data_IF_351017693682
#
_entry.id   IF_351017693682
#
_cell.length_a   1.000
_cell.length_b   1.000
_cell.length_c   1.000
_cell.angle_alpha   90.00
_cell.angle_beta   90.00
_cell.angle_gamma   90.00
#
_symmetry.space_group_name_H-M   'P 1'
#
loop_
_entity.id
_entity.type
_entity.pdbx_description
1 polymer ?
#
# COMPACT_ATOMS: atom_id res chain seq x y z
N UNK A 1 20.46 -14.30 2.51
CA UNK A 1 20.34 -12.89 2.62
C UNK A 1 18.81 -12.87 1.69
N UNK A 2 17.80 -11.75 2.47
CA UNK A 2 16.90 -11.50 1.49
C UNK A 2 16.76 -11.04 0.10
N UNK A 3 16.42 -10.74 -0.77
CA UNK A 3 16.72 -10.30 -1.92
C UNK A 3 15.47 -9.67 -2.41
N UNK A 4 15.52 -9.04 -0.80
CA UNK A 4 14.10 -7.52 -1.19
C UNK A 4 15.04 -6.22 -1.78
N UNK A 5 13.58 -5.47 -2.71
CA UNK A 5 13.80 -4.67 -3.10
C UNK A 5 14.22 -3.77 -1.97
N UNK A 6 15.46 -2.96 -1.40
CA UNK A 6 15.50 -1.75 -1.00
C UNK A 6 15.30 -0.29 -1.40
N UNK A 7 14.26 0.28 -0.44
CA UNK A 7 13.54 1.48 -0.72
C UNK A 7 14.12 2.48 0.50
N UNK A 8 15.11 3.42 -0.07
CA UNK A 8 15.56 4.83 0.42
C UNK A 8 14.43 5.18 1.36
N UNK A 9 13.42 6.10 0.48
CA UNK A 9 12.37 7.41 1.14
C UNK A 9 10.90 6.12 1.71
N UNK A 10 10.62 6.65 2.99
CA UNK A 10 9.55 5.85 3.95
C UNK A 10 8.49 5.96 2.55
N UNK A 11 7.19 5.28 2.99
CA UNK A 11 5.75 5.60 2.31
C UNK A 11 5.14 5.18 4.25
N UNK A 12 4.04 6.78 3.96
CA UNK A 12 3.07 6.72 4.65
C UNK A 12 2.05 6.22 4.45
N UNK A 13 1.72 5.11 5.24
CA UNK A 13 0.45 4.21 5.48
C UNK A 13 -0.93 4.79 6.36
N UNK A 14 -2.06 5.28 5.61
CA UNK A 14 -2.84 5.83 6.20
C UNK A 14 -4.05 4.50 6.16
N UNK A 15 -4.06 4.20 7.36
CA UNK A 15 -5.08 2.06 7.46
C UNK A 15 -6.19 3.13 7.83
N UNK A 16 -7.53 2.41 7.31
CA UNK A 16 -8.71 2.67 7.97
C UNK A 16 -9.64 1.55 7.99
N UNK A 17 -10.62 1.04 8.14
CA UNK A 17 -11.30 -0.17 8.42
C UNK A 17 -12.23 -0.66 7.80
N UNK A 18 -12.76 -2.06 8.72
CA UNK A 18 -13.54 -3.07 7.42
C UNK A 18 -12.94 -4.20 7.26
N UNK A 19 -13.92 -4.15 5.68
CA UNK A 19 -13.18 -5.18 4.49
C UNK A 19 -11.94 -4.66 4.35
N UNK A 20 -11.58 -3.06 3.85
CA UNK A 20 -10.55 -2.66 3.31
C UNK A 20 -8.83 -2.92 3.57
N UNK A 21 -9.17 -2.59 5.19
CA UNK A 21 -8.14 -2.66 6.15
C UNK A 21 -7.60 -4.12 6.11
N UNK A 22 -8.41 -5.50 6.01
CA UNK A 22 -8.02 -7.29 5.99
C UNK A 22 -7.25 -6.94 4.70
N UNK A 23 -7.58 -6.55 3.72
CA UNK A 23 -7.06 -7.00 2.34
C UNK A 23 -5.92 -5.86 1.93
N UNK A 24 -5.80 -4.84 2.82
CA UNK A 24 -4.29 -4.03 2.75
C UNK A 24 -2.89 -4.78 3.36
N UNK A 25 -4.12 -4.87 4.64
CA UNK A 25 -2.62 -5.79 5.28
C UNK A 25 -2.34 -7.50 4.54
N UNK A 26 -3.50 -7.80 4.00
CA UNK A 26 -2.60 -8.82 3.58
C UNK A 26 -1.91 -8.72 2.15
N UNK A 27 -1.96 -7.89 1.91
CA UNK A 27 -1.74 -6.84 0.45
C UNK A 27 0.00 -6.93 1.05
N UNK A 28 0.04 -5.72 2.26
CA UNK A 28 1.44 -5.45 3.06
C UNK A 28 2.10 -6.90 3.27
N UNK A 29 1.91 -7.75 4.01
CA UNK A 29 2.37 -9.21 4.36
C UNK A 29 2.80 -9.61 3.08
N UNK A 30 2.36 -10.34 2.04
CA UNK A 30 2.17 -11.16 1.37
C UNK A 30 2.68 -10.23 -0.20
N UNK A 31 2.42 -8.93 -0.27
CA UNK A 31 3.33 -8.18 -1.46
C UNK A 31 4.49 -7.28 -0.80
N UNK A 32 3.82 -6.11 -0.04
CA UNK A 32 4.82 -5.06 0.35
C UNK A 32 6.20 -5.50 0.80
N UNK A 33 5.92 -6.25 2.27
CA UNK A 33 6.83 -6.87 3.17
C UNK A 33 7.47 -7.76 2.56
N UNK A 34 6.98 -8.78 1.81
CA UNK A 34 7.62 -10.24 0.92
C UNK A 34 8.92 -9.36 -0.01
N UNK A 35 8.56 -8.99 -0.97
CA UNK A 35 9.44 -8.49 -1.77
C UNK A 35 10.27 -6.95 -1.51
N UNK A 36 9.43 -6.31 -0.98
CA UNK A 36 10.30 -4.74 -0.46
C UNK A 36 10.66 -4.78 1.10
N UNK A 37 11.77 -3.94 0.86
CA UNK A 37 12.83 -3.60 2.42
C UNK A 37 12.73 -1.92 2.53
N UNK A 38 11.06 -1.64 2.86
CA UNK A 38 10.59 -0.43 2.86
C UNK A 38 10.16 -0.03 4.26
N UNK A 39 10.55 2.03 4.57
CA UNK A 39 9.83 2.18 6.00
C UNK A 39 8.55 2.56 5.73
N UNK A 40 7.73 1.61 7.17
CA UNK A 40 6.09 2.55 6.65
C UNK A 40 5.94 3.56 8.10
N UNK A 41 5.90 4.50 7.51
CA UNK A 41 5.19 5.46 8.45
C UNK A 41 3.87 5.21 8.72
N UNK A 42 2.95 4.64 10.10
CA UNK A 42 1.40 3.94 10.31
C UNK A 42 0.93 4.42 10.76
N UNK A 43 -0.26 5.04 10.31
CA UNK A 43 -1.51 5.78 11.25
C UNK A 43 -2.27 5.27 10.99
N UNK A 44 -3.20 4.35 11.99
CA UNK A 44 -4.42 4.19 12.11
C UNK A 44 -5.71 4.88 12.19
N UNK A 45 -6.66 5.16 11.19
CA UNK A 45 -7.60 6.65 10.73
C UNK A 45 -8.72 5.72 11.07
N UNK A 46 -8.89 4.91 11.35
CA UNK A 46 -10.30 3.80 12.26
C UNK A 46 -10.98 5.03 13.15
N UNK A 47 -12.36 5.15 13.06
CA UNK A 47 -13.25 5.79 13.61
C UNK A 47 -12.95 6.01 15.32
N UNK A 48 -12.66 4.58 15.62
CA UNK A 48 -12.23 4.22 17.32
C UNK A 48 -11.21 4.69 17.79
N UNK A 49 -10.03 5.16 16.48
CA UNK A 49 -8.67 5.38 17.27
C UNK A 49 -8.56 7.33 17.14
N UNK A 50 -9.81 7.48 16.21
CA UNK A 50 -9.55 8.64 16.03
C UNK A 50 -10.40 9.36 17.22
N UNK A 51 -11.36 8.76 17.95
CA UNK A 51 -12.26 9.37 19.09
C UNK A 51 -11.31 8.93 19.83
N UNK A 52 -10.61 8.08 20.51
CA UNK A 52 -10.00 7.68 21.35
C UNK A 52 -8.53 9.04 21.73
N UNK A 53 -8.10 9.05 20.26
CA UNK A 53 -6.94 10.33 20.09
C UNK A 53 -7.48 11.68 20.02
N UNK A 54 -8.54 11.66 20.15
CA UNK A 54 -9.48 13.22 20.15
C UNK A 54 -8.88 13.86 18.76
N UNK A 55 -8.80 12.81 17.76
CA UNK A 55 -8.40 13.67 16.50
C UNK A 55 -7.01 13.70 16.02
N UNK A 56 -6.22 13.40 17.32
CA UNK A 56 -4.43 13.91 17.34
C UNK A 56 -4.21 12.86 16.32
N UNK A 57 -4.50 11.48 15.85
CA UNK A 57 -3.89 10.92 15.25
C UNK A 57 -4.27 11.49 13.51
N UNK A 58 -4.85 12.19 13.28
CA UNK A 58 -5.52 13.02 12.09
C UNK A 58 -4.77 14.11 11.78
N UNK A 59 -4.47 14.55 12.98
CA UNK A 59 -3.41 16.31 12.37
C UNK A 59 -2.12 15.31 12.14
N UNK A 60 -1.37 14.34 13.26
CA UNK A 60 -0.09 14.04 12.71
C UNK A 60 -0.09 13.13 11.76
N UNK A 61 -0.95 12.38 11.49
CA UNK A 61 -0.90 12.24 9.83
C UNK A 61 -0.80 12.76 9.18
N UNK A 62 -1.71 13.91 8.76
CA UNK A 62 -1.38 15.17 7.27
C UNK A 62 -0.18 15.93 7.93
N UNK A 63 0.56 16.13 8.75
CA UNK A 63 1.94 16.75 9.08
C UNK A 63 3.14 16.08 8.20
N UNK A 64 2.82 14.69 8.75
CA UNK A 64 3.66 13.59 7.75
C UNK A 64 3.67 13.24 6.52
N UNK A 65 2.42 13.21 6.07
CA UNK A 65 2.02 13.25 4.87
C UNK A 65 2.63 14.63 3.88
N UNK A 66 2.53 15.61 4.38
CA UNK A 66 3.20 16.80 3.92
C UNK A 66 4.42 16.87 3.72
N UNK A 67 5.29 16.15 4.36
CA UNK A 67 6.59 16.05 4.55
C UNK A 67 7.10 14.80 4.01
N UNK A 68 6.59 13.78 3.40
CA UNK A 68 6.85 12.79 2.83
C UNK A 68 6.47 12.53 1.34
N UNK A 69 7.27 12.07 0.57
CA UNK A 69 7.03 11.72 -0.63
C UNK A 69 5.79 11.07 -1.59
N UNK A 70 5.07 9.95 -0.90
CA UNK A 70 4.22 9.13 -1.26
C UNK A 70 3.29 8.64 0.45
N UNK A 71 2.18 8.63 0.03
CA UNK A 71 1.14 8.13 1.13
C UNK A 71 0.29 7.07 0.34
N UNK A 72 -0.01 5.58 0.77
CA UNK A 72 -0.83 5.00 0.57
C UNK A 72 -1.89 5.55 1.56
N UNK A 73 -3.45 5.65 1.04
CA UNK A 73 -4.65 5.59 1.82
C UNK A 73 -5.32 4.61 1.42
N UNK A 74 -5.47 3.86 2.96
CA UNK A 74 -6.68 2.96 2.74
C UNK A 74 -8.31 3.35 2.10
N UNK A 75 -8.48 2.80 1.81
CA UNK A 75 -10.17 3.26 1.10
C UNK A 75 -11.18 2.56 2.50
N UNK A 76 -12.13 3.66 2.78
CA UNK A 76 -13.11 3.65 3.98
C UNK A 76 -14.57 2.62 3.28
N UNK A 77 -14.33 2.71 2.43
CA UNK A 77 -15.54 1.52 1.54
C UNK A 77 -15.76 0.03 1.61
N UNK A 78 -16.70 -0.51 2.08
CA UNK A 78 -17.19 -1.70 2.62
C UNK A 78 -17.20 -2.71 1.00
N UNK A 79 -17.39 -1.77 -0.39
CA UNK A 79 -17.37 -2.61 -1.27
C UNK A 79 -16.15 -2.36 -2.49
N UNK A 80 -14.79 -2.17 -1.41
CA UNK A 80 -13.31 -1.97 -2.09
C UNK A 80 -13.20 -3.39 -2.74
N UNK A 81 -12.61 -3.69 -4.17
CA UNK A 81 -11.76 -5.02 -3.99
C UNK A 81 -10.59 -4.81 -3.97
N UNK A 82 -9.91 -5.99 -3.72
CA UNK A 82 -8.43 -6.20 -3.40
C UNK A 82 -7.36 -5.68 -4.45
N UNK A 83 -7.90 -5.70 -5.78
CA UNK A 83 -7.52 -5.57 -6.53
C UNK A 83 -7.31 -3.72 -7.20
N UNK A 84 -8.54 -3.29 -6.52
CA UNK A 84 -8.29 -1.53 -6.39
C UNK A 84 -7.46 -0.87 -5.44
N UNK A 85 -7.54 -1.73 -3.98
CA UNK A 85 -6.49 -1.66 -2.94
C UNK A 85 -4.38 -2.03 -3.56
N UNK A 86 -4.38 -2.37 -4.30
CA UNK A 86 -3.57 -2.98 -4.74
C UNK A 86 -2.74 -2.17 -5.76
N UNK A 87 -4.01 -1.28 -6.85
CA UNK A 87 -3.44 -0.13 -7.57
C UNK A 87 -3.24 0.71 -6.71
N UNK A 88 -3.75 1.03 -5.41
CA UNK A 88 -3.14 2.44 -4.85
C UNK A 88 -2.04 2.35 -4.15
N UNK A 89 -1.68 1.32 -3.73
CA UNK A 89 -0.11 0.75 -3.69
C UNK A 89 0.78 1.18 -4.02
N UNK A 90 0.64 0.31 -5.49
CA UNK A 90 1.15 0.52 -6.91
C UNK A 90 1.54 1.97 -7.16
N UNK A 91 0.47 2.70 -7.28
CA UNK A 91 0.71 4.29 -7.58
C UNK A 91 1.74 4.94 -6.33
N UNK A 92 1.12 4.69 -4.98
CA UNK A 92 2.46 5.19 -4.54
C UNK A 92 3.82 4.74 -4.22
N UNK A 93 3.83 3.11 -4.43
CA UNK A 93 5.51 3.16 -4.61
C UNK A 93 5.86 3.30 -6.00
N UNK A 94 5.62 4.02 -6.94
CA UNK A 94 5.63 4.39 -8.33
C UNK A 94 6.15 5.90 -8.07
N UNK A 95 5.30 6.71 -7.52
CA UNK A 95 6.06 8.11 -6.91
C UNK A 95 7.13 8.02 -6.52
N UNK A 96 7.42 7.02 -5.43
CA UNK A 96 8.44 7.00 -4.60
C UNK A 96 9.43 6.54 -5.61
N UNK A 97 9.25 5.47 -6.77
CA UNK A 97 10.59 4.61 -7.57
C UNK A 97 10.90 5.97 -8.50
N UNK A 98 9.82 7.28 -9.02
CA UNK A 98 10.51 8.44 -9.84
C UNK A 98 11.54 8.91 -8.83
N UNK A 99 11.14 9.54 -7.59
CA UNK A 99 11.57 10.18 -7.02
C UNK A 99 12.95 9.56 -6.25
N UNK A 100 13.02 8.59 -6.10
CA UNK A 100 13.95 7.81 -5.54
C UNK A 100 15.46 7.60 -6.44
N UNK A 101 14.58 7.67 -7.79
CA UNK A 101 15.14 7.18 -9.01
C UNK A 101 15.71 5.53 -9.01
N UNK A 102 14.69 4.86 -8.58
CA UNK A 102 15.12 3.67 -8.31
C UNK A 102 14.12 2.76 -9.22
N UNK A 103 15.11 1.93 -10.41
CA UNK A 103 14.45 1.18 -11.39
C UNK A 103 13.94 -0.05 -11.29
N UNK A 104 15.06 -0.30 -9.94
CA UNK A 104 14.25 -1.79 -9.73
C UNK A 104 12.37 -2.17 -8.96
N UNK A 105 12.43 -0.48 -8.23
CA UNK A 105 10.80 -0.50 -8.04
C UNK A 105 9.68 -0.36 -9.00
N UNK A 106 10.62 0.71 -10.06
CA UNK A 106 9.59 0.88 -11.05
C UNK A 106 9.74 -0.03 -11.89
N UNK A 107 10.45 -1.33 -12.06
CA UNK A 107 10.26 -2.14 -12.17
C UNK A 107 9.25 -3.58 -11.82
N UNK A 108 9.40 -3.04 -10.67
CA UNK A 108 8.69 -4.20 -9.59
C UNK A 108 7.26 -3.54 -9.97
N UNK A 109 6.92 -2.03 -10.00
CA UNK A 109 5.39 -1.42 -10.27
C UNK A 109 4.80 -2.07 -11.36
N UNK A 110 5.53 -1.61 -12.38
CA UNK A 110 5.33 -2.15 -13.48
C UNK A 110 4.72 -3.45 -14.58
N UNK A 111 5.42 -4.56 -13.64
CA UNK A 111 5.16 -5.39 -13.66
C UNK A 111 3.55 -5.95 -12.98
N UNK A 112 3.73 -5.36 -11.55
CA UNK A 112 2.46 -5.98 -10.58
C UNK A 112 1.60 -5.06 -11.40
N UNK A 113 1.54 -4.06 -12.10
CA UNK A 113 0.35 -3.28 -12.90
C UNK A 113 0.06 -4.38 -14.19
N UNK A 114 0.94 -4.65 -14.95
CA UNK A 114 0.53 -5.38 -15.63
C UNK A 114 -0.61 -6.76 -15.16
N UNK A 115 -0.05 -7.17 -14.33
CA UNK A 115 -0.72 -8.35 -13.46
C UNK A 115 -2.15 -7.99 -13.11
N UNK A 116 -2.28 -6.95 -12.73
CA UNK A 116 -3.31 -6.04 -11.74
C UNK A 116 -4.14 -5.90 -12.99
N UNK A 117 -3.29 -5.77 -13.95
CA UNK A 117 -4.41 -5.24 -15.30
C UNK A 117 -5.31 -6.26 -16.00
N UNK A 118 -4.13 -7.35 -15.75
CA UNK A 118 -4.66 -8.81 -16.31
C UNK A 118 -5.55 -9.29 -16.13
N UNK A 119 -6.23 -9.08 -14.86
CA UNK A 119 -7.55 -9.28 -14.35
C UNK A 119 -8.68 -8.79 -14.08
N UNK A 120 -10.06 -9.57 -14.58
CA UNK A 120 -10.58 -8.37 -14.37
C UNK A 120 -11.53 -8.30 -12.79
N UNK A 121 -12.24 -7.44 -12.24
CA UNK A 121 -12.32 -6.97 -11.19
C UNK A 121 -12.97 -8.37 -10.63
N UNK A 122 -13.92 -9.05 -11.37
CA UNK A 122 -14.89 -10.40 -10.69
C UNK A 122 -13.74 -11.69 -10.67
N UNK A 123 -12.57 -11.48 -10.99
CA UNK A 123 -12.10 -13.22 -11.08
C UNK A 123 -10.82 -13.27 -10.16
N UNK A 124 -10.32 -12.22 -9.10
CA UNK A 124 -9.10 -12.73 -8.34
C UNK A 124 -10.61 -13.09 -7.02
N UNK A 125 -10.39 -14.46 -6.87
CA UNK A 125 -10.54 -14.54 -5.57
C UNK A 125 -10.03 -14.88 -4.19
N UNK A 126 -8.28 -14.78 -4.83
CA UNK A 126 -7.36 -14.35 -3.48
C UNK A 126 -6.07 -14.09 -3.92
N UNK A 127 -5.42 -13.19 -3.35
CA UNK A 127 -4.27 -12.48 -3.75
C UNK A 127 -3.10 -13.60 -4.27
N UNK A 128 -3.61 -15.11 -3.76
CA UNK A 128 -2.24 -16.06 -3.90
C UNK A 128 -1.85 -16.63 -5.28
N UNK A 129 -3.43 -16.39 -6.08
CA UNK A 129 -3.33 -16.42 -7.67
C UNK A 129 -2.45 -15.19 -8.06
N UNK A 130 -2.47 -14.32 -7.59
CA UNK A 130 -1.65 -13.08 -8.46
C UNK A 130 0.03 -13.42 -7.91
N UNK A 131 0.06 -13.81 -6.98
CA UNK A 131 1.54 -14.10 -6.57
C UNK A 131 2.64 -14.89 -7.15
N UNK A 132 1.20 -16.20 -7.35
CA UNK A 132 1.92 -16.92 -8.16
C UNK A 132 2.26 -16.50 -9.82
N UNK A 133 2.27 -15.67 -10.10
CA UNK A 133 2.71 -14.66 -11.37
C UNK A 133 3.63 -13.60 -11.60
N UNK A 134 4.37 -13.40 -9.96
CA UNK A 134 5.13 -12.36 -9.58
C UNK A 134 6.50 -12.95 -9.59
#
# INVERSE_FOLDING_TARGET
MSNKIFIKSPIVELDGEGQARIFSQEIKNKVINHFLDIKIKYFDLSTENIELTTGKVSTEAEEVVEREVACFRCPSSNSVSLLSILRLWIEALNMIAIHDKNKELENFCNRLKEEVNAFNDNAINSLDELLLKL
#
